data_IF_833270193933
#
_entry.id   IF_833270193933
#
_cell.length_a   1.000
_cell.length_b   1.000
_cell.length_c   1.000
_cell.angle_alpha   90.00
_cell.angle_beta   90.00
_cell.angle_gamma   90.00
#
_symmetry.space_group_name_H-M   'P 1'
#
loop_
_entity.id
_entity.type
_entity.pdbx_description
1 polymer ?
#
# COMPACT_ATOMS: atom_id res chain seq x y z
N UNK A 1 26.06 -20.79 -11.68
CA UNK A 1 26.65 -19.43 -10.51
C UNK A 1 25.56 -18.60 -11.40
N UNK A 2 24.60 -18.06 -10.49
CA UNK A 2 23.59 -16.72 -10.66
C UNK A 2 24.21 -15.51 -10.26
N UNK A 3 24.09 -14.46 -11.39
CA UNK A 3 24.35 -13.15 -12.01
C UNK A 3 24.25 -12.29 -10.37
N UNK A 4 25.23 -12.64 -9.65
CA UNK A 4 25.16 -11.47 -8.56
C UNK A 4 24.89 -9.85 -8.50
N UNK A 5 25.10 -9.51 -9.54
CA UNK A 5 25.40 -8.36 -10.65
C UNK A 5 24.26 -7.93 -11.03
N UNK A 6 22.94 -7.08 -11.09
CA UNK A 6 21.68 -6.63 -11.62
C UNK A 6 22.50 -6.48 -13.10
N UNK A 7 21.70 -6.38 -13.88
CA UNK A 7 21.97 -6.52 -15.27
C UNK A 7 21.06 -5.09 -16.01
N UNK A 8 22.28 -4.30 -17.02
CA UNK A 8 21.89 -3.17 -17.60
C UNK A 8 22.00 -3.66 -18.88
N UNK A 9 20.58 -3.45 -20.20
CA UNK A 9 21.09 -3.96 -21.25
C UNK A 9 20.78 -2.21 -21.79
N UNK A 10 21.72 -2.30 -22.85
CA UNK A 10 21.30 -0.63 -23.83
C UNK A 10 21.43 -0.90 -25.25
N UNK A 11 21.12 -0.28 -25.78
CA UNK A 11 20.48 -0.17 -27.53
C UNK A 11 22.02 -0.09 -28.43
N UNK A 12 22.06 -0.12 -29.49
CA UNK A 12 23.51 0.36 -30.11
C UNK A 12 23.85 1.31 -30.40
N UNK A 13 23.21 2.29 -29.50
CA UNK A 13 23.77 3.52 -29.64
C UNK A 13 24.32 3.80 -28.04
N UNK A 14 24.32 3.16 -27.30
CA UNK A 14 24.78 2.90 -25.90
C UNK A 14 23.74 3.22 -24.62
N UNK A 15 22.64 3.44 -25.13
CA UNK A 15 21.30 4.14 -24.24
C UNK A 15 20.59 3.21 -23.55
N UNK A 16 20.62 3.28 -22.38
CA UNK A 16 20.15 2.27 -21.65
C UNK A 16 18.59 1.99 -21.65
N UNK A 17 18.13 0.49 -22.23
CA UNK A 17 16.81 0.27 -22.61
C UNK A 17 16.20 -0.64 -21.37
N UNK A 18 16.81 -1.37 -20.65
CA UNK A 18 16.21 -2.15 -19.96
C UNK A 18 17.08 -2.20 -18.54
N UNK A 19 16.51 -2.41 -17.60
CA UNK A 19 17.47 -2.55 -15.84
C UNK A 19 17.14 -3.72 -15.54
N UNK A 20 17.61 -4.98 -14.98
CA UNK A 20 17.08 -6.26 -14.59
C UNK A 20 17.84 -6.29 -12.84
N UNK A 21 16.54 -5.66 -11.68
CA UNK A 21 17.65 -5.77 -10.79
C UNK A 21 17.98 -6.87 -10.07
N UNK A 22 18.70 -7.57 -9.43
CA UNK A 22 18.23 -8.97 -8.55
C UNK A 22 17.58 -8.75 -7.18
N UNK A 23 17.61 -9.45 -6.31
CA UNK A 23 16.21 -9.79 -5.56
C UNK A 23 16.60 -8.71 -4.09
N UNK A 24 17.83 -8.26 -4.18
CA UNK A 24 18.98 -8.07 -2.95
C UNK A 24 18.83 -6.23 -3.47
N UNK A 25 18.75 -5.78 -4.78
CA UNK A 25 18.70 -4.81 -5.33
C UNK A 25 16.90 -4.17 -5.22
N UNK A 26 16.14 -5.21 -5.34
CA UNK A 26 14.96 -5.01 -5.04
C UNK A 26 14.06 -4.37 -3.82
N UNK A 27 15.06 -5.38 -2.92
CA UNK A 27 14.74 -5.23 -1.40
C UNK A 27 15.19 -3.99 -0.88
N UNK A 28 16.52 -3.52 -1.64
CA UNK A 28 17.01 -2.23 -1.06
C UNK A 28 16.48 -1.07 -1.43
N UNK A 29 15.47 -1.24 -2.78
CA UNK A 29 14.78 -0.21 -3.29
C UNK A 29 13.40 -0.25 -2.82
N UNK A 30 13.11 -1.08 -2.38
CA UNK A 30 11.12 -0.96 -2.04
C UNK A 30 11.56 -1.17 -0.37
N UNK A 31 12.77 -0.90 0.30
CA UNK A 31 12.36 -1.09 1.79
C UNK A 31 12.29 0.08 2.28
N UNK A 32 12.90 1.48 1.58
CA UNK A 32 12.39 2.46 2.16
C UNK A 32 10.85 3.18 1.99
N UNK A 33 10.65 2.34 0.71
CA UNK A 33 8.75 2.63 0.98
C UNK A 33 7.82 1.92 1.97
N UNK A 34 8.16 1.29 2.50
CA UNK A 34 7.09 0.21 3.47
C UNK A 34 6.69 1.08 4.39
N UNK A 35 7.53 1.73 5.37
CA UNK A 35 6.78 2.84 6.38
C UNK A 35 5.68 3.74 5.86
N UNK A 36 5.72 4.61 4.76
CA UNK A 36 4.74 5.36 4.36
C UNK A 36 3.68 4.28 3.61
N UNK A 37 3.78 3.15 2.91
CA UNK A 37 2.75 2.46 3.00
C UNK A 37 2.21 1.94 3.91
N UNK A 38 2.77 1.64 5.02
CA UNK A 38 2.37 0.99 6.70
C UNK A 38 1.68 1.95 7.29
N UNK A 39 1.25 3.51 7.21
CA UNK A 39 1.58 4.53 7.67
C UNK A 39 -0.34 4.50 6.81
N UNK A 40 -0.17 4.34 5.16
CA UNK A 40 -1.48 4.86 4.74
C UNK A 40 -2.49 3.61 4.88
N UNK A 41 -1.80 2.65 5.25
CA UNK A 41 -2.60 1.16 5.50
C UNK A 41 -3.53 1.24 6.68
N UNK A 42 -2.50 1.85 7.98
CA UNK A 42 -3.27 1.93 9.23
C UNK A 42 -4.41 3.17 9.12
N UNK A 43 -4.21 4.01 7.76
CA UNK A 43 -5.08 5.52 8.37
C UNK A 43 -5.83 4.94 7.78
N UNK A 44 -5.89 4.38 6.39
CA UNK A 44 -7.30 3.71 5.67
C UNK A 44 -8.28 2.64 7.18
N UNK A 45 -7.39 1.76 7.55
CA UNK A 45 -8.21 0.91 8.47
C UNK A 45 -9.18 1.91 9.87
N UNK A 46 -8.40 2.98 9.88
CA UNK A 46 -9.06 3.77 11.31
C UNK A 46 -10.56 4.31 10.52
N UNK A 47 -10.08 4.93 9.57
CA UNK A 47 -11.17 5.99 8.75
C UNK A 47 -12.54 4.96 8.41
N UNK A 48 -12.24 3.57 7.99
CA UNK A 48 -13.13 1.99 7.68
C UNK A 48 -13.71 2.32 9.21
N UNK A 49 -13.42 1.95 10.20
CA UNK A 49 -13.70 1.89 11.32
C UNK A 49 -14.44 2.97 12.19
N UNK A 50 -13.92 4.34 11.96
CA UNK A 50 -15.01 5.42 12.43
C UNK A 50 -16.29 5.26 11.62
N UNK A 51 -15.94 5.13 10.24
CA UNK A 51 -17.07 4.84 9.03
C UNK A 51 -17.93 4.00 9.85
N UNK A 52 -18.06 3.12 10.13
CA UNK A 52 -18.73 1.78 10.74
C UNK A 52 -19.33 2.00 12.16
N UNK A 53 -18.72 2.65 12.75
CA UNK A 53 -19.18 3.24 14.40
C UNK A 53 -20.05 4.38 13.69
N UNK A 54 -20.15 5.08 12.73
CA UNK A 54 -20.92 6.08 12.82
C UNK A 54 -22.12 5.54 12.28
N UNK A 55 -22.07 4.54 11.10
CA UNK A 55 -23.51 4.05 10.44
C UNK A 55 -24.04 3.41 11.84
N UNK A 56 -23.29 2.72 12.34
CA UNK A 56 -23.99 1.57 13.52
C UNK A 56 -24.85 2.74 14.57
N UNK A 57 -24.22 3.62 15.03
CA UNK A 57 -24.84 4.91 15.98
C UNK A 57 -26.03 5.18 15.07
N UNK A 58 -26.00 5.79 13.86
CA UNK A 58 -27.27 6.37 13.46
C UNK A 58 -28.09 5.58 13.24
N UNK A 59 -28.03 3.86 13.43
CA UNK A 59 -28.93 3.15 13.16
C UNK A 59 -29.49 2.73 14.37
N UNK A 60 -28.55 2.59 15.62
CA UNK A 60 -29.51 2.27 16.79
C UNK A 60 -30.24 3.93 17.05
N UNK A 61 -29.90 5.00 16.53
CA UNK A 61 -30.68 6.80 17.21
C UNK A 61 -31.72 6.36 16.54
N UNK A 62 -31.69 5.79 15.23
CA UNK A 62 -33.10 5.64 14.40
C UNK A 62 -33.93 4.42 14.83
N UNK A 63 -33.34 3.13 15.39
CA UNK A 63 -34.15 2.11 15.97
C UNK A 63 -34.74 2.63 17.58
N UNK A 64 -33.91 3.30 18.16
CA UNK A 64 -34.84 3.95 19.28
C UNK A 64 -36.09 4.84 18.93
N UNK A 65 -35.55 5.68 18.19
CA UNK A 65 -36.94 7.16 18.00
C UNK A 65 -38.09 6.45 17.42
N UNK A 66 -38.24 4.74 16.77
CA UNK A 66 -39.39 4.04 16.30
C UNK A 66 -40.15 3.42 17.64
N UNK A 67 -39.06 2.94 18.83
CA UNK A 67 -39.84 2.30 19.21
C UNK A 67 -40.55 3.70 20.27
N UNK A 68 -40.16 4.76 20.43
CA UNK A 68 -41.34 5.66 21.05
C UNK A 68 -42.42 6.35 20.49
N UNK A 69 -42.68 5.84 19.48
CA UNK A 69 -43.75 5.91 18.75
C UNK A 69 -45.06 4.57 18.95
#
# INVERSE_FOLDING_TARGET
>A
MGNEKGQIIRDEYGYVVKVILTKEQWKKFLTPLIPAARELIIQRKHEQRKKQNELKNMNEAKATIKNDK
#
